data_IF_947636776043
#
_entry.id   IF_947636776043
#
_cell.length_a   1.000
_cell.length_b   1.000
_cell.length_c   1.000
_cell.angle_alpha   90.00
_cell.angle_beta   90.00
_cell.angle_gamma   90.00
#
_symmetry.space_group_name_H-M   'P 1'
#
loop_
_entity.id
_entity.type
_entity.pdbx_description
1 polymer ?
#
# COMPACT_ATOMS: atom_id res chain seq x y z
N UNK A 1 15.67 19.32 32.44
CA UNK A 1 14.99 20.07 32.68
C UNK A 1 14.97 20.40 30.99
N UNK A 2 14.54 19.66 29.73
CA UNK A 2 14.08 20.50 28.54
C UNK A 2 12.66 21.09 28.55
N UNK A 3 12.07 21.98 29.12
CA UNK A 3 10.41 22.15 29.19
C UNK A 3 9.96 22.92 27.97
N UNK A 4 10.72 23.62 26.90
CA UNK A 4 10.38 24.30 25.40
C UNK A 4 10.88 23.93 24.66
N UNK A 5 11.58 22.63 24.18
CA UNK A 5 11.69 22.10 23.26
C UNK A 5 10.35 21.50 22.23
N UNK A 6 10.11 22.07 21.27
CA UNK A 6 8.99 21.69 20.49
C UNK A 6 9.80 21.04 19.48
N UNK A 7 10.89 20.93 18.48
CA UNK A 7 11.20 20.49 17.60
C UNK A 7 12.59 19.75 17.97
N UNK A 8 12.30 18.28 17.56
CA UNK A 8 13.76 17.54 17.82
C UNK A 8 14.31 16.95 17.18
N UNK A 9 15.47 17.03 16.04
CA UNK A 9 16.22 16.41 15.09
C UNK A 9 17.11 15.62 15.45
N UNK A 10 17.27 14.74 15.50
CA UNK A 10 18.34 13.71 15.75
C UNK A 10 18.51 12.43 14.39
N UNK A 11 18.24 13.03 13.31
CA UNK A 11 18.73 11.97 12.38
C UNK A 11 19.75 11.86 11.68
N UNK A 12 20.26 10.36 11.19
CA UNK A 12 21.35 10.17 10.51
C UNK A 12 22.88 9.84 12.00
N UNK A 13 22.08 9.16 12.92
CA UNK A 13 23.08 9.20 13.88
C UNK A 13 23.26 7.90 14.49
N UNK A 14 24.05 7.22 15.48
CA UNK A 14 23.96 5.77 16.03
C UNK A 14 22.87 5.78 17.26
N UNK A 15 22.29 6.42 17.35
CA UNK A 15 21.60 6.30 18.43
C UNK A 15 21.34 4.93 18.82
N UNK A 16 21.11 4.48 20.21
CA UNK A 16 20.42 3.16 20.71
C UNK A 16 19.76 3.17 21.54
N UNK A 17 19.32 2.36 21.94
CA UNK A 17 18.66 1.74 23.23
C UNK A 17 17.32 2.70 23.22
N UNK A 18 16.83 3.59 23.94
CA UNK A 18 15.10 4.05 24.35
C UNK A 18 15.51 5.70 24.20
N UNK A 19 14.23 6.65 24.17
CA UNK A 19 13.94 7.33 23.80
C UNK A 19 13.36 7.93 25.31
N UNK A 20 13.79 8.68 26.23
CA UNK A 20 13.39 9.09 27.63
C UNK A 20 12.17 9.39 27.81
N UNK A 21 11.49 9.36 28.42
CA UNK A 21 9.22 9.68 28.56
C UNK A 21 9.72 10.74 28.79
N UNK A 22 10.44 11.66 29.83
CA UNK A 22 10.23 12.73 30.27
C UNK A 22 10.65 13.75 29.02
N UNK A 23 11.53 13.47 27.89
CA UNK A 23 11.92 14.68 27.03
C UNK A 23 10.74 14.62 26.25
N UNK A 24 9.48 13.96 26.00
CA UNK A 24 8.71 14.62 25.09
C UNK A 24 7.27 14.98 25.53
N UNK A 25 6.96 15.56 26.74
CA UNK A 25 5.76 16.07 27.06
C UNK A 25 5.16 17.82 26.60
N UNK A 26 6.68 18.52 25.55
CA UNK A 26 5.81 19.85 24.93
C UNK A 26 6.13 19.36 23.80
N UNK A 27 6.52 18.39 23.31
CA UNK A 27 7.12 17.93 21.57
C UNK A 27 6.55 18.04 20.29
N UNK A 28 6.55 19.13 19.61
CA UNK A 28 5.26 18.79 18.56
C UNK A 28 6.12 17.75 17.39
N UNK A 29 7.28 17.75 17.06
CA UNK A 29 8.15 17.37 15.89
C UNK A 29 9.27 16.44 16.42
N UNK A 30 9.19 15.23 16.04
CA UNK A 30 10.50 14.08 16.54
C UNK A 30 10.81 13.71 15.05
N UNK A 31 12.35 14.07 14.79
CA UNK A 31 12.73 13.11 14.02
C UNK A 31 13.93 12.46 14.15
N UNK A 32 13.93 11.43 14.18
CA UNK A 32 14.81 9.94 14.63
C UNK A 32 15.18 8.99 13.40
N UNK A 33 15.07 9.75 12.05
CA UNK A 33 15.43 8.36 11.58
C UNK A 33 16.97 8.60 11.22
N UNK A 34 17.08 6.99 10.43
CA UNK A 34 18.28 6.45 10.26
C UNK A 34 19.06 6.45 11.40
N UNK A 35 18.60 5.53 12.53
CA UNK A 35 19.22 5.16 13.60
C UNK A 35 19.38 3.77 14.08
N UNK A 36 19.88 3.09 15.62
CA UNK A 36 19.78 1.79 15.92
C UNK A 36 18.83 1.62 16.65
N UNK A 37 17.64 2.46 17.18
CA UNK A 37 16.53 2.45 18.20
C UNK A 37 15.52 0.63 18.04
N UNK A 38 15.84 0.43 19.00
CA UNK A 38 14.82 -0.46 19.31
C UNK A 38 13.29 -0.53 20.08
N UNK A 39 13.18 -1.48 20.32
CA UNK A 39 11.42 -1.56 20.74
C UNK A 39 11.68 -1.05 22.40
N UNK A 40 12.82 -1.38 23.02
CA UNK A 40 12.93 -1.98 24.41
C UNK A 40 12.66 -0.76 25.35
N UNK A 41 12.01 1.06 24.88
CA UNK A 41 11.10 1.32 25.47
C UNK A 41 10.32 2.64 24.81
N UNK A 42 9.18 2.29 23.80
CA UNK A 42 8.55 2.97 23.68
C UNK A 42 7.49 3.53 24.74
N UNK A 43 7.83 3.86 25.71
CA UNK A 43 6.94 4.01 26.85
C UNK A 43 6.37 5.64 26.52
N UNK A 44 5.86 5.63 25.42
CA UNK A 44 4.81 6.39 24.70
C UNK A 44 3.53 6.81 25.96
N UNK A 45 3.01 6.15 26.28
CA UNK A 45 1.42 6.21 26.56
C UNK A 45 1.32 7.25 27.16
N UNK A 46 2.29 8.40 28.12
CA UNK A 46 1.43 9.35 28.80
C UNK A 46 2.01 10.66 28.78
N UNK A 47 3.11 11.07 27.84
CA UNK A 47 3.84 11.89 27.63
C UNK A 47 3.68 12.92 26.25
N UNK A 48 2.83 12.38 25.21
CA UNK A 48 3.06 12.50 23.86
C UNK A 48 1.71 13.12 23.26
N UNK A 49 0.80 13.72 24.19
CA UNK A 49 -0.14 14.44 23.78
C UNK A 49 -0.49 15.41 23.02
N UNK A 50 0.77 16.45 23.02
CA UNK A 50 0.77 17.54 21.85
C UNK A 50 1.58 17.09 20.36
N UNK A 51 2.31 15.72 20.39
CA UNK A 51 3.37 15.07 19.32
C UNK A 51 2.48 15.40 18.06
N UNK A 52 2.96 16.16 16.89
CA UNK A 52 1.98 16.19 15.43
C UNK A 52 2.84 15.11 14.42
N UNK A 53 4.25 15.22 14.41
CA UNK A 53 5.56 14.66 13.56
C UNK A 53 5.96 13.90 14.51
N UNK A 54 6.24 12.44 13.80
CA UNK A 54 7.12 11.47 14.52
C UNK A 54 7.40 10.76 13.03
N UNK A 55 9.07 10.97 13.05
CA UNK A 55 9.55 10.09 11.82
C UNK A 55 10.66 9.31 12.80
N UNK A 56 10.67 7.52 12.71
CA UNK A 56 11.32 7.43 13.22
C UNK A 56 11.81 6.23 12.20
N UNK A 57 12.01 6.21 10.90
CA UNK A 57 12.17 5.59 9.65
C UNK A 57 13.86 5.20 10.16
N UNK A 58 14.07 3.68 8.92
CA UNK A 58 15.26 3.95 9.46
C UNK A 58 15.73 3.29 10.45
N UNK A 59 15.00 2.20 10.89
CA UNK A 59 15.94 1.68 12.57
C UNK A 59 15.72 0.64 12.65
N UNK A 60 15.80 -0.15 14.01
CA UNK A 60 15.75 -1.18 13.83
C UNK A 60 14.14 -1.77 14.89
N UNK A 61 12.90 -1.22 15.37
CA UNK A 61 11.79 -1.14 15.71
C UNK A 61 11.15 -2.87 15.35
N UNK A 62 11.29 -3.41 16.11
CA UNK A 62 10.10 -4.50 15.88
C UNK A 62 8.49 -4.43 16.13
N UNK A 63 7.92 -3.70 16.88
CA UNK A 63 6.75 -3.28 17.21
C UNK A 63 6.72 -1.76 17.63
N UNK A 64 5.73 -1.18 17.52
CA UNK A 64 4.73 0.25 17.98
C UNK A 64 3.82 0.22 18.49
N UNK A 65 3.67 1.19 19.53
CA UNK A 65 2.40 1.21 20.50
C UNK A 65 1.30 1.96 19.88
N UNK A 66 0.53 1.26 18.86
CA UNK A 66 -0.61 1.95 18.37
C UNK A 66 -1.98 2.18 19.49
N UNK A 67 -2.18 1.36 20.17
CA UNK A 67 -3.23 1.68 21.28
C UNK A 67 -3.12 1.85 22.59
N UNK A 68 -1.94 2.43 22.71
CA UNK A 68 -1.94 3.47 23.90
C UNK A 68 -2.53 5.19 23.98
N UNK A 69 -3.15 5.40 24.68
CA UNK A 69 -3.99 6.92 24.32
C UNK A 69 -2.82 7.79 23.68
N UNK A 70 -1.88 8.18 23.84
CA UNK A 70 -1.05 9.06 23.38
C UNK A 70 -0.19 9.53 22.38
N UNK A 71 -1.40 9.36 21.03
CA UNK A 71 -0.82 9.89 20.13
C UNK A 71 -2.11 10.52 19.66
N UNK A 72 -3.28 11.21 19.74
CA UNK A 72 -4.37 11.58 19.22
C UNK A 72 -4.06 13.16 18.71
N UNK A 73 -3.37 13.65 18.48
CA UNK A 73 -2.84 14.91 17.90
C UNK A 73 -1.37 14.40 16.82
N UNK A 74 -1.31 13.31 16.43
CA UNK A 74 -0.33 12.76 15.72
C UNK A 74 -0.68 13.22 14.14
N UNK A 75 -0.44 13.60 13.51
CA UNK A 75 -1.06 14.05 12.17
C UNK A 75 0.16 13.41 10.69
N UNK A 76 1.41 13.34 11.32
CA UNK A 76 2.15 12.48 10.03
C UNK A 76 2.80 11.21 11.20
N UNK A 77 3.15 10.14 11.22
CA UNK A 77 4.35 8.67 11.34
C UNK A 77 4.45 8.54 10.58
N UNK A 78 5.79 8.47 10.16
CA UNK A 78 6.76 7.02 9.46
C UNK A 78 7.95 6.48 10.57
N UNK A 79 7.59 5.18 9.97
CA UNK A 79 7.89 3.92 10.66
C UNK A 79 8.57 2.89 9.41
N UNK A 80 8.48 3.52 8.08
CA UNK A 80 9.37 2.99 7.02
C UNK A 80 10.49 2.46 7.13
N UNK A 81 10.72 1.60 7.06
CA UNK A 81 12.32 0.55 6.98
C UNK A 81 12.64 0.64 8.61
N UNK A 82 11.89 -0.39 8.77
CA UNK A 82 11.92 -1.00 10.19
C UNK A 82 11.99 -2.86 10.56
N UNK A 83 11.61 -3.33 11.39
CA UNK A 83 11.90 -4.41 11.35
C UNK A 83 10.03 -4.79 12.08
N UNK A 84 9.11 -4.15 11.75
CA UNK A 84 7.71 -4.28 12.91
C UNK A 84 6.78 -5.09 12.68
N UNK A 85 6.49 -5.85 13.21
CA UNK A 85 5.73 -7.31 13.20
C UNK A 85 4.46 -7.36 14.03
N UNK A 86 3.45 -6.34 13.66
CA UNK A 86 2.05 -6.07 13.72
C UNK A 86 1.02 -6.23 13.08
N UNK A 87 0.24 -6.57 13.59
CA UNK A 87 -1.08 -6.33 12.57
C UNK A 87 -1.37 -5.19 12.05
N UNK A 88 -1.66 -4.71 11.16
CA UNK A 88 -1.83 -3.62 10.52
C UNK A 88 -3.07 -2.27 11.03
N UNK A 89 -4.25 -3.56 11.57
CA UNK A 89 -5.86 -2.61 12.03
C UNK A 89 -5.30 -2.37 13.19
N UNK A 90 -3.96 -2.14 14.13
CA UNK A 90 -3.97 -2.03 15.39
C UNK A 90 -3.81 -0.26 15.48
N UNK A 91 -3.86 0.84 14.32
CA UNK A 91 -3.53 2.15 14.27
C UNK A 91 -5.02 2.24 14.24
N UNK A 92 -6.12 2.11 14.21
CA UNK A 92 -7.68 2.53 14.39
C UNK A 92 -8.15 3.07 15.13
N UNK A 93 -7.81 3.01 16.00
CA UNK A 93 -7.91 3.18 17.38
C UNK A 93 -7.10 4.10 17.92
N UNK A 94 -6.03 4.27 17.56
CA UNK A 94 -4.87 4.85 18.17
C UNK A 94 -4.60 6.23 17.54
N UNK A 95 -4.76 6.70 16.26
CA UNK A 95 -4.22 7.77 15.40
C UNK A 95 -5.65 8.37 15.03
N UNK A 96 -6.59 8.85 15.74
CA UNK A 96 -7.73 9.61 15.17
C UNK A 96 -7.37 10.64 14.22
N UNK A 97 -6.16 11.43 14.47
CA UNK A 97 -6.15 12.53 13.84
C UNK A 97 -5.19 12.66 12.27
N UNK A 98 -4.69 11.15 12.55
CA UNK A 98 -3.89 11.24 11.18
C UNK A 98 -3.98 11.14 9.84
N UNK A 99 -2.93 11.90 9.19
CA UNK A 99 -3.07 12.06 7.61
C UNK A 99 -1.75 11.00 6.76
N UNK A 100 -0.72 11.47 7.32
CA UNK A 100 0.13 11.03 6.61
C UNK A 100 0.78 9.68 7.72
N UNK A 101 0.29 8.25 7.05
CA UNK A 101 0.91 7.24 7.50
C UNK A 101 1.85 6.24 6.74
N UNK A 102 2.68 6.27 6.83
CA UNK A 102 3.98 5.67 5.96
C UNK A 102 4.74 4.68 6.85
N UNK A 103 4.51 3.17 6.43
CA UNK A 103 4.72 1.87 7.09
C UNK A 103 5.38 0.96 5.44
N UNK A 104 5.70 1.57 5.01
CA UNK A 104 6.56 0.74 4.03
C UNK A 104 8.03 0.26 4.58
N UNK A 105 8.65 -1.21 3.89
CA UNK A 105 9.53 -1.71 4.21
C UNK A 105 9.56 -2.31 5.92
N UNK A 106 8.19 -3.08 6.42
CA UNK A 106 8.46 -3.77 7.55
C UNK A 106 7.61 -5.17 7.33
N UNK A 107 7.23 -5.57 8.15
CA UNK A 107 6.53 -6.69 8.43
C UNK A 107 5.00 -7.09 9.22
N UNK A 108 4.32 -5.52 8.80
CA UNK A 108 3.29 -5.76 8.98
C UNK A 108 2.34 -6.17 7.98
N UNK A 109 1.23 -7.39 9.17
CA UNK A 109 0.54 -8.46 8.61
C UNK A 109 -0.94 -8.09 8.82
N UNK A 110 -2.01 -8.84 8.67
CA UNK A 110 -3.23 -8.74 8.38
C UNK A 110 -4.21 -8.16 7.67
N UNK A 111 -5.49 -7.84 7.49
CA UNK A 111 -5.99 -6.94 6.28
C UNK A 111 -6.34 -5.47 6.82
N UNK A 112 -6.46 -5.11 5.22
CA UNK A 112 -6.90 -3.57 5.80
C UNK A 112 -8.42 -3.68 6.11
N UNK A 113 -8.59 -2.90 7.31
CA UNK A 113 -9.81 -3.59 7.78
C UNK A 113 -11.11 -2.24 7.72
N UNK A 114 -11.96 -2.70 7.35
CA UNK A 114 -13.56 -1.59 7.02
C UNK A 114 -13.47 -0.56 7.41
N UNK A 115 -12.66 -0.38 8.78
CA UNK A 115 -13.26 0.48 10.07
C UNK A 115 -12.23 1.62 9.57
N UNK A 116 -11.22 1.53 8.95
CA UNK A 116 -10.30 2.58 8.30
C UNK A 116 -11.22 3.72 7.60
N UNK A 117 -12.64 3.64 7.12
CA UNK A 117 -13.06 4.97 6.91
C UNK A 117 -13.60 5.84 7.58
N UNK A 118 -13.04 5.59 9.31
CA UNK A 118 -13.27 6.30 10.32
C UNK A 118 -11.93 7.33 10.39
N UNK A 119 -10.96 6.95 9.50
CA UNK A 119 -9.79 7.76 9.26
C UNK A 119 -9.71 9.13 8.32
N UNK A 120 -10.79 9.79 8.38
CA UNK A 120 -10.85 10.62 7.59
C UNK A 120 -10.55 12.25 6.81
N UNK A 121 -9.00 12.18 7.39
CA UNK A 121 -7.95 12.77 7.54
C UNK A 121 -6.71 12.71 6.28
N UNK A 122 -7.17 11.26 6.77
CA UNK A 122 -5.52 10.41 5.71
C UNK A 122 -5.73 11.13 3.71
N UNK A 123 -4.55 11.61 3.88
CA UNK A 123 -3.85 11.71 2.70
C UNK A 123 -2.96 10.62 2.29
N UNK A 124 -2.10 10.16 3.02
CA UNK A 124 -1.60 9.42 2.48
C UNK A 124 -1.55 8.06 3.42
N UNK A 125 -1.42 6.76 2.84
CA UNK A 125 -1.54 5.73 3.40
C UNK A 125 -0.62 4.61 2.54
N UNK A 126 0.74 4.66 2.89
CA UNK A 126 1.82 3.54 2.39
C UNK A 126 1.62 2.39 3.29
N UNK A 127 1.87 1.26 2.81
CA UNK A 127 1.55 -0.20 3.16
C UNK A 127 2.75 -1.30 2.25
N UNK A 128 2.54 -0.25 1.50
CA UNK A 128 3.89 -1.37 0.39
C UNK A 128 5.19 -2.07 1.28
N UNK A 129 6.11 -2.99 0.26
CA UNK A 129 6.43 -3.84 1.29
C UNK A 129 6.70 -4.63 2.55
N UNK A 130 4.84 -4.83 2.08
CA UNK A 130 4.60 -5.32 3.33
C UNK A 130 4.39 -7.10 3.35
N UNK A 131 3.72 -7.02 4.60
CA UNK A 131 2.73 -8.64 4.62
C UNK A 131 1.60 -8.97 4.59
N UNK A 132 0.85 -7.86 4.02
CA UNK A 132 -0.94 -7.69 4.04
C UNK A 132 -1.24 -8.88 3.55
N UNK A 133 -2.71 -8.76 3.89
CA UNK A 133 -3.31 -10.28 3.41
C UNK A 133 -4.81 -10.20 2.96
N UNK A 134 -5.52 -10.29 2.98
CA UNK A 134 -6.83 -10.27 2.38
C UNK A 134 -7.19 -9.08 1.06
N UNK A 135 -8.64 -8.11 1.22
CA UNK A 135 -8.84 -7.44 0.15
C UNK A 135 -8.53 -6.15 0.08
N UNK A 136 -8.40 -5.51 -0.99
CA UNK A 136 -8.75 -3.79 -0.59
C UNK A 136 -10.28 -3.46 -0.26
N UNK A 137 -10.41 -3.32 1.26
CA UNK A 137 -12.34 -2.86 1.30
C UNK A 137 -12.59 -1.31 0.67
N UNK A 138 -14.18 -1.51 0.12
CA UNK A 138 -14.45 -0.83 -0.42
C UNK A 138 -14.40 0.64 0.46
N UNK A 139 -14.49 0.65 1.81
CA UNK A 139 -14.12 1.78 2.50
C UNK A 139 -13.12 2.50 2.58
N UNK A 140 -12.14 2.07 2.10
CA UNK A 140 -10.96 2.90 1.63
C UNK A 140 -11.64 4.10 0.76
N UNK A 141 -12.37 3.73 -0.10
CA UNK A 141 -13.11 5.12 -1.26
C UNK A 141 -13.92 5.86 -0.26
N UNK A 142 -13.83 5.42 1.03
CA UNK A 142 -14.21 6.88 1.86
C UNK A 142 -13.21 7.82 2.24
N UNK A 143 -11.80 7.64 2.07
CA UNK A 143 -11.22 8.38 2.36
C UNK A 143 -11.03 9.62 1.54
N UNK A 144 -11.82 10.28 1.42
CA UNK A 144 -11.95 11.29 0.27
C UNK A 144 -10.68 12.38 0.28
N UNK A 145 -9.97 12.26 1.44
CA UNK A 145 -8.63 13.21 1.01
C UNK A 145 -7.30 12.36 0.58
N UNK A 146 -7.74 10.68 0.37
CA UNK A 146 -6.68 10.14 0.07
C UNK A 146 -5.96 10.63 -1.39
N UNK A 147 -4.54 10.96 -1.30
CA UNK A 147 -3.59 11.64 -2.19
C UNK A 147 -2.82 10.13 -3.00
N UNK A 148 -1.73 9.25 -1.83
CA UNK A 148 -0.95 8.48 -2.05
C UNK A 148 -1.83 7.27 -1.64
N UNK A 149 -2.13 6.08 -2.19
CA UNK A 149 -2.11 5.03 -1.76
C UNK A 149 -0.93 4.40 -1.93
N UNK A 150 -0.26 3.66 -1.31
CA UNK A 150 0.76 2.24 -2.34
C UNK A 150 0.47 1.12 -0.99
N UNK A 151 0.20 0.23 -1.67
CA UNK A 151 -0.16 -1.44 -1.50
C UNK A 151 0.54 -1.87 -1.89
N UNK A 152 1.70 -1.66 -3.11
CA UNK A 152 2.47 -2.35 -3.77
C UNK A 152 3.65 -3.96 -2.68
N UNK A 153 4.01 -4.59 -3.70
CA UNK A 153 4.95 -5.35 -3.06
C UNK A 153 4.47 -6.52 -1.95
N UNK A 154 3.25 -6.58 -1.15
CA UNK A 154 2.31 -7.21 -0.80
C UNK A 154 1.87 -8.54 -1.63
N UNK A 155 2.30 -9.25 -1.94
CA UNK A 155 2.42 -10.66 -2.63
C UNK A 155 3.02 -11.42 -2.19
N UNK A 156 2.62 -12.94 -1.59
CA UNK A 156 3.12 -13.72 -0.30
C UNK A 156 2.51 -14.69 -1.48
N UNK A 157 3.76 -16.17 -1.33
CA UNK A 157 3.15 -17.70 -2.12
C UNK A 157 2.28 -18.40 -0.90
N UNK A 158 1.07 -19.36 -1.99
CA UNK A 158 0.28 -19.94 -0.89
C UNK A 158 0.99 -20.67 -0.35
N UNK A 159 0.59 -21.00 0.65
CA UNK A 159 1.52 -22.16 1.95
C UNK A 159 0.81 -22.98 2.50
N UNK A 160 0.27 -24.10 2.53
CA UNK A 160 -0.40 -25.02 2.97
C UNK A 160 0.33 -25.57 4.07
N UNK A 161 -0.70 -25.62 5.04
CA UNK A 161 0.19 -25.79 6.58
C UNK A 161 -1.02 -27.32 7.10
N UNK A 162 -0.18 -27.65 7.88
CA UNK A 162 -0.82 -28.76 8.85
C UNK A 162 -1.47 -28.21 10.27
N UNK A 163 -2.95 -28.22 10.28
CA UNK A 163 -3.79 -27.25 10.97
C UNK A 163 -3.39 -27.57 12.36
N UNK A 164 -3.37 -28.86 12.89
CA UNK A 164 -2.72 -29.15 14.02
C UNK A 164 -1.65 -29.31 15.21
N UNK A 165 -0.57 -29.03 14.20
CA UNK A 165 0.84 -29.00 13.98
C UNK A 165 1.65 -27.43 14.20
N UNK A 166 1.06 -26.96 13.07
CA UNK A 166 1.17 -25.84 12.53
C UNK A 166 0.47 -24.67 13.01
N UNK A 167 -0.86 -24.18 12.59
CA UNK A 167 -2.09 -23.22 13.17
C UNK A 167 -1.86 -22.88 14.80
N UNK A 168 -2.05 -24.14 15.70
CA UNK A 168 -2.41 -24.01 17.03
C UNK A 168 -4.22 -24.43 17.25
N UNK A 169 -3.98 -24.11 18.79
CA UNK A 169 -5.66 -24.22 19.30
C UNK A 169 -6.54 -23.60 19.03
N UNK A 170 -6.25 -22.51 19.03
CA UNK A 170 -6.78 -20.86 18.27
C UNK A 170 -6.48 -19.91 17.15
N UNK A 171 -6.30 -20.93 15.84
CA UNK A 171 -5.85 -20.26 14.81
C UNK A 171 -6.61 -19.04 14.53
N UNK A 172 -7.83 -18.81 14.91
CA UNK A 172 -8.75 -17.55 14.09
C UNK A 172 -7.70 -16.45 15.52
N UNK A 173 -7.39 -15.41 15.03
CA UNK A 173 -7.34 -14.12 15.75
C UNK A 173 -8.14 -12.88 15.08
N UNK A 174 -9.37 -12.67 15.03
CA UNK A 174 -9.58 -11.69 14.88
C UNK A 174 -10.46 -11.85 13.53
N UNK A 175 -10.77 -12.87 13.07
CA UNK A 175 -11.26 -13.50 11.78
C UNK A 175 -10.08 -13.80 11.01
N UNK A 176 -9.16 -13.60 11.08
CA UNK A 176 -8.08 -14.25 10.38
C UNK A 176 -6.89 -15.50 10.66
N UNK A 177 -7.32 -16.48 9.81
CA UNK A 177 -6.18 -17.53 10.26
C UNK A 177 -4.83 -17.73 10.35
N UNK A 178 -4.05 -17.51 11.12
CA UNK A 178 -2.57 -17.71 11.22
C UNK A 178 -1.94 -18.92 11.38
N UNK A 179 -1.01 -19.27 10.77
CA UNK A 179 0.04 -20.80 11.11
C UNK A 179 1.70 -20.26 11.37
N UNK A 180 2.16 -20.98 11.92
CA UNK A 180 3.45 -20.40 12.09
C UNK A 180 4.13 -21.45 11.38
N UNK A 181 5.21 -20.69 10.54
CA UNK A 181 5.68 -21.39 9.56
C UNK A 181 7.49 -21.49 10.49
N UNK A 182 7.49 -22.46 9.66
CA UNK A 182 9.32 -23.53 9.59
C UNK A 182 10.26 -22.64 10.47
N UNK A 183 10.42 -21.24 10.22
CA UNK A 183 11.08 -20.23 10.68
C UNK A 183 10.64 -19.11 11.87
N UNK A 184 9.62 -19.23 12.39
CA UNK A 184 9.06 -18.22 13.19
C UNK A 184 8.25 -17.41 12.38
N UNK A 185 7.80 -17.22 10.76
CA UNK A 185 7.36 -16.65 10.41
C UNK A 185 5.90 -16.60 10.47
N UNK A 186 5.38 -15.99 10.56
CA UNK A 186 3.56 -16.04 10.44
C UNK A 186 3.02 -15.89 9.17
N UNK A 187 2.30 -16.55 8.65
CA UNK A 187 1.87 -16.63 7.45
C UNK A 187 -0.08 -16.71 7.67
N UNK A 188 -0.61 -15.41 7.69
CA UNK A 188 -2.01 -15.73 7.40
C UNK A 188 -2.98 -15.41 6.40
N UNK A 189 -4.29 -15.82 6.67
CA UNK A 189 -5.21 -15.68 5.61
C UNK A 189 -6.21 -14.79 6.65
N UNK A 190 -7.06 -14.15 5.80
CA UNK A 190 -8.61 -14.06 5.92
C UNK A 190 -9.44 -15.49 5.44
N UNK A 191 -10.55 -15.31 6.02
CA UNK A 191 -11.88 -16.96 5.64
C UNK A 191 -12.08 -16.80 4.29
N UNK A 192 -11.81 -16.09 3.61
CA UNK A 192 -11.72 -16.17 1.78
C UNK A 192 -10.56 -16.25 1.23
N UNK A 193 -9.55 -16.56 2.03
CA UNK A 193 -8.26 -17.01 1.82
C UNK A 193 -7.74 -18.08 2.20
N UNK A 194 -8.77 -19.12 2.79
CA UNK A 194 -8.13 -20.60 3.57
C UNK A 194 -8.78 -21.23 2.55
N UNK A 195 -8.52 -22.72 1.41
CA UNK A 195 -8.83 -23.67 0.93
C UNK A 195 -8.61 -24.54 1.87
N UNK A 196 -9.67 -25.32 1.74
CA UNK A 196 -9.32 -27.04 2.51
C UNK A 196 -9.32 -27.90 1.01
N UNK A 197 -7.44 -28.08 0.69
CA UNK A 197 -7.26 -29.16 -0.06
C UNK A 197 -8.04 -30.55 0.51
N UNK A 198 -7.80 -30.72 1.61
CA UNK A 198 -7.58 -32.30 2.34
C UNK A 198 -8.00 -31.65 3.72
N UNK A 199 -9.00 -32.73 4.36
CA UNK A 199 -9.52 -32.35 6.12
C UNK A 199 -7.86 -31.98 7.11
N UNK A 200 -6.90 -32.00 7.02
CA UNK A 200 -6.05 -31.81 8.10
C UNK A 200 -4.94 -30.82 7.12
N UNK A 201 -5.14 -30.39 5.83
CA UNK A 201 -3.93 -29.12 4.89
C UNK A 201 -5.13 -28.43 5.07
N UNK A 202 -4.32 -27.04 5.96
CA UNK A 202 -5.18 -25.54 5.07
C UNK A 202 -4.06 -24.94 4.49
N UNK A 203 -4.24 -24.39 2.96
CA UNK A 203 -4.07 -23.96 1.79
C UNK A 203 -4.00 -22.44 2.52
N UNK A 204 -3.11 -21.40 2.75
CA UNK A 204 -3.57 -19.73 2.87
C UNK A 204 -3.11 -19.23 1.54
N UNK A 205 -3.66 -18.29 1.21
CA UNK A 205 -3.81 -17.80 0.13
C UNK A 205 -3.21 -16.11 0.63
N UNK A 206 -1.92 -15.81 1.42
CA UNK A 206 -1.51 -15.12 2.10
C UNK A 206 -1.10 -13.93 0.58
N UNK A 207 -1.15 -12.56 1.13
CA UNK A 207 -1.10 -11.78 0.14
C UNK A 207 -2.12 -10.66 0.00
N UNK A 208 -2.21 -9.72 -0.37
CA UNK A 208 -3.25 -9.02 -0.83
C UNK A 208 -3.89 -9.12 -2.70
N UNK A 209 -4.81 -9.53 -2.17
CA UNK A 209 -5.64 -10.71 -3.39
C UNK A 209 -7.24 -10.06 -3.50
N UNK A 210 -8.09 -10.49 -4.48
CA UNK A 210 -9.45 -10.26 -4.29
C UNK A 210 -9.26 -8.86 -5.66
N UNK A 211 -9.94 -8.47 -6.00
CA UNK A 211 -10.17 -7.10 -7.03
C UNK A 211 -10.04 -5.69 -6.93
N UNK A 212 -9.82 -5.23 -7.71
CA UNK A 212 -9.50 -3.46 -7.93
C UNK A 212 -10.84 -3.04 -7.37
N UNK A 213 -10.94 -2.14 -6.28
CA UNK A 213 -12.70 -1.58 -6.41
C UNK A 213 -12.74 -0.63 -7.43
N UNK A 214 -14.01 -0.38 -7.49
CA UNK A 214 -14.36 0.29 -8.98
C UNK A 214 -14.36 1.38 -8.48
N UNK A 215 -14.96 2.08 -7.35
CA UNK A 215 -15.40 3.35 -7.32
C UNK A 215 -13.87 4.52 -6.56
N UNK A 216 -13.13 4.50 -7.04
CA UNK A 216 -12.10 5.42 -6.99
C UNK A 216 -11.97 7.04 -7.42
N UNK A 217 -13.27 7.05 -8.41
CA UNK A 217 -13.68 8.38 -8.66
C UNK A 217 -14.03 9.40 -7.51
N UNK A 218 -14.19 8.28 -6.00
CA UNK A 218 -14.84 9.49 -4.88
C UNK A 218 -13.63 9.56 -3.81
N UNK A 219 -12.60 9.59 -4.72
CA UNK A 219 -10.93 9.96 -4.41
C UNK A 219 -10.32 11.01 -5.08
N UNK A 220 -11.23 11.98 -5.09
CA UNK A 220 -10.60 12.88 -6.74
C UNK A 220 -9.28 13.59 -6.75
N UNK A 221 -8.49 13.88 -5.14
CA UNK A 221 -7.36 13.96 -4.89
C UNK A 221 -6.31 13.01 -4.85
N UNK A 222 -6.84 12.20 -5.51
CA UNK A 222 -5.70 10.53 -5.61
C UNK A 222 -4.82 10.81 -6.68
N UNK A 223 -3.52 10.76 -6.59
CA UNK A 223 -1.93 11.31 -7.49
C UNK A 223 -1.12 9.76 -7.70
N UNK A 224 -1.12 9.24 -6.39
CA UNK A 224 -0.29 8.14 -6.48
C UNK A 224 -0.85 6.63 -6.25
N UNK A 225 -1.61 5.56 -7.21
CA UNK A 225 -2.36 4.19 -6.81
C UNK A 225 -0.82 3.64 -7.35
N UNK A 226 -0.76 2.66 -6.34
CA UNK A 226 0.56 1.83 -6.51
C UNK A 226 0.40 0.17 -5.72
N UNK A 227 -0.46 -0.60 -6.73
CA UNK A 227 -1.02 -1.44 -6.40
C UNK A 227 -0.25 -3.06 -7.15
N UNK A 228 0.84 -2.20 -7.34
CA UNK A 228 1.82 -3.47 -8.43
C UNK A 228 2.34 -4.59 -7.33
N UNK A 229 3.06 -6.03 -8.09
CA UNK A 229 3.43 -6.59 -7.36
C UNK A 229 2.51 -7.49 -5.99
N UNK A 230 1.01 -7.51 -6.61
CA UNK A 230 0.15 -8.11 -5.39
C UNK A 230 -0.67 -9.60 -6.28
N UNK A 231 -1.67 -10.11 -5.21
CA UNK A 231 -2.31 -10.97 -5.67
C UNK A 231 -3.60 -10.53 -6.24
N UNK A 232 -3.62 -9.16 -6.76
CA UNK A 232 -5.30 -8.60 -7.78
C UNK A 232 -5.44 -9.42 -8.84
N UNK A 233 -6.98 -9.33 -8.93
CA UNK A 233 -7.10 -10.30 -9.86
C UNK A 233 -8.64 -9.79 -10.63
N UNK A 234 -9.02 -10.14 -11.73
CA UNK A 234 -9.99 -9.01 -12.34
C UNK A 234 -9.69 -8.10 -13.08
N UNK A 235 -11.05 -7.63 -13.43
CA UNK A 235 -10.41 -6.24 -14.65
C UNK A 235 -9.77 -5.34 -14.06
N UNK A 236 -9.28 -4.44 -14.67
CA UNK A 236 -9.44 -2.65 -14.59
C UNK A 236 -10.71 -2.08 -14.14
N UNK A 237 -10.99 -1.47 -13.41
CA UNK A 237 -11.94 -0.71 -13.22
C UNK A 237 -11.72 0.58 -14.82
N UNK A 238 -12.81 0.94 -15.49
CA UNK A 238 -12.67 1.95 -16.05
C UNK A 238 -12.47 3.19 -15.41
N UNK A 239 -13.40 3.47 -14.56
CA UNK A 239 -13.53 4.74 -13.71
C UNK A 239 -12.24 5.18 -12.97
N UNK A 240 -11.35 4.33 -13.23
CA UNK A 240 -9.67 4.94 -12.60
C UNK A 240 -9.20 5.56 -13.85
N UNK A 241 -9.78 5.73 -15.03
CA UNK A 241 -9.49 6.96 -15.94
C UNK A 241 -9.99 8.50 -16.12
N UNK A 242 -11.29 8.41 -14.80
CA UNK A 242 -12.10 9.57 -14.13
C UNK A 242 -10.83 10.38 -13.75
N UNK A 243 -9.90 10.13 -12.85
CA UNK A 243 -9.05 10.16 -11.82
C UNK A 243 -7.82 11.43 -12.50
N UNK A 244 -8.55 12.64 -12.87
CA UNK A 244 -7.65 14.22 -13.23
C UNK A 244 -6.56 14.17 -12.71
N UNK A 245 -6.13 14.01 -11.30
CA UNK A 245 -5.18 14.41 -10.59
C UNK A 245 -4.26 12.99 -10.25
N UNK A 246 -4.28 12.34 -11.08
CA UNK A 246 -3.61 10.89 -11.18
C UNK A 246 -1.77 11.31 -11.63
N UNK A 247 -0.86 11.12 -10.91
CA UNK A 247 0.36 10.63 -11.41
C UNK A 247 1.27 9.71 -12.04
N UNK A 248 0.65 9.07 -10.91
CA UNK A 248 1.36 7.54 -11.01
C UNK A 248 0.25 6.58 -10.52
N UNK A 249 -0.02 5.85 -11.75
CA UNK A 249 -0.96 4.37 -11.57
C UNK A 249 0.15 3.07 -11.91
N UNK A 250 0.09 2.40 -11.12
CA UNK A 250 1.16 0.96 -10.72
C UNK A 250 0.26 0.05 -10.46
N UNK A 251 -0.20 -0.70 -11.72
CA UNK A 251 -1.05 -2.42 -11.93
C UNK A 251 0.29 -3.30 -11.96
N UNK A 252 1.52 -3.10 -12.39
CA UNK A 252 2.06 -4.02 -12.83
C UNK A 252 2.51 -5.54 -11.72
N UNK A 253 2.48 -6.37 -12.11
CA UNK A 253 3.17 -7.39 -11.99
C UNK A 253 1.96 -8.24 -10.67
N UNK A 254 0.29 -8.53 -10.91
CA UNK A 254 -0.47 -8.59 -10.50
C UNK A 254 -1.05 -10.13 -11.40
N UNK A 255 -1.73 -10.22 -11.23
CA UNK A 255 -2.92 -11.65 -11.64
C UNK A 255 -4.29 -10.83 -12.40
N UNK A 256 -4.05 -9.84 -12.93
CA UNK A 256 -5.36 -8.81 -13.45
C UNK A 256 -5.58 -9.92 -14.76
N UNK A 257 -6.60 -9.22 -14.95
CA UNK A 257 -7.40 -10.50 -16.48
C UNK A 257 -8.13 -9.27 -17.18
N UNK A 258 -8.67 -9.67 -18.47
CA UNK A 258 -9.35 -9.05 -18.89
C UNK A 258 -9.00 -7.61 -19.75
N UNK A 259 -9.44 -7.34 -20.27
CA UNK A 259 -8.73 -5.69 -21.46
C UNK A 259 -8.22 -4.72 -20.77
N UNK A 260 -7.40 -3.84 -20.77
CA UNK A 260 -6.75 -2.58 -20.74
C UNK A 260 -7.95 -1.62 -21.17
N UNK A 261 -8.71 -0.91 -19.99
CA UNK A 261 -9.84 -0.26 -20.07
C UNK A 261 -9.34 1.37 -21.28
N UNK A 262 -10.11 1.60 -22.38
CA UNK A 262 -9.59 2.78 -23.04
C UNK A 262 -9.67 4.54 -22.24
N UNK A 263 -10.58 4.46 -21.22
CA UNK A 263 -10.56 5.63 -20.25
C UNK A 263 -9.32 5.74 -19.74
N UNK A 264 -8.69 4.56 -19.51
CA UNK A 264 -6.90 4.97 -18.96
C UNK A 264 -6.63 6.39 -19.72
N UNK A 265 -6.59 6.39 -21.14
CA UNK A 265 -6.38 6.87 -21.94
C UNK A 265 -6.37 8.74 -21.65
N UNK A 266 -7.12 9.06 -20.70
CA UNK A 266 -7.45 10.31 -19.96
C UNK A 266 -6.61 10.28 -19.15
N UNK A 267 -5.89 9.67 -18.59
CA UNK A 267 -5.07 10.19 -17.79
C UNK A 267 -3.37 10.91 -18.35
N UNK A 268 -4.02 11.97 -19.13
CA UNK A 268 -3.02 12.19 -19.84
C UNK A 268 -1.68 12.86 -19.46
N UNK A 269 -1.75 13.32 -17.80
CA UNK A 269 -0.15 13.34 -17.33
C UNK A 269 0.35 12.49 -16.06
N UNK A 270 -0.40 11.21 -16.33
CA UNK A 270 0.19 10.22 -15.53
C UNK A 270 1.27 9.32 -16.35
N UNK A 271 1.77 8.42 -15.68
CA UNK A 271 2.61 7.44 -15.51
C UNK A 271 1.78 6.07 -15.35
N UNK A 272 1.31 5.02 -16.50
CA UNK A 272 0.70 3.98 -16.14
C UNK A 272 1.51 3.00 -16.27
N UNK A 273 1.23 1.79 -15.37
CA UNK A 273 2.62 0.86 -15.34
C UNK A 273 1.33 -0.48 -15.37
N UNK A 274 1.29 -1.57 -16.28
CA UNK A 274 0.33 -2.46 -16.34
C UNK A 274 0.98 -3.55 -16.43
N UNK A 275 2.52 -3.88 -17.03
CA UNK A 275 3.27 -4.74 -17.39
C UNK A 275 3.35 -6.48 -16.36
N UNK A 276 3.65 -7.38 -16.75
CA UNK A 276 3.74 -8.49 -16.11
C UNK A 276 2.56 -8.94 -15.56
N UNK A 277 1.37 -8.64 -16.01
CA UNK A 277 -0.33 -9.52 -15.43
C UNK A 277 -0.38 -9.95 -17.00
N UNK A 278 0.14 -11.49 -17.11
CA UNK A 278 -0.29 -12.11 -17.85
C UNK A 278 -1.25 -12.41 -18.62
N UNK A 279 -2.31 -12.83 -17.60
CA UNK A 279 -3.69 -13.01 -17.81
C UNK A 279 -4.43 -11.69 -18.86
N UNK A 280 -3.80 -10.72 -18.51
CA UNK A 280 -4.53 -9.17 -19.54
C UNK A 280 -4.50 -9.85 -21.32
N UNK A 281 -5.63 -9.79 -21.62
CA UNK A 281 -5.99 -10.20 -22.97
C UNK A 281 -6.46 -9.40 -23.96
N UNK A 282 -6.75 -8.97 -24.73
CA UNK A 282 -7.16 -8.04 -26.14
C UNK A 282 -8.36 -9.25 -26.24
N UNK A 283 -9.58 -8.25 -26.85
CA UNK A 283 -11.09 -9.20 -27.09
C UNK A 283 -10.84 -10.17 -27.85
N UNK A 284 -9.70 -9.94 -28.66
CA UNK A 284 -8.92 -11.44 -29.37
C UNK A 284 -7.15 -11.59 -28.60
N UNK A 285 -7.16 -12.75 -28.93
CA UNK A 285 -5.34 -13.13 -28.72
C UNK A 285 -4.20 -12.58 -29.72
N UNK A 286 -5.02 -11.93 -30.57
CA UNK A 286 -4.03 -10.82 -31.88
C UNK A 286 -4.62 -9.36 -32.01
N UNK A 287 -6.20 -9.16 -31.32
CA UNK A 287 -6.08 -7.75 -30.72
C UNK A 287 -4.65 -7.20 -29.94
N UNK A 288 -4.03 -6.07 -30.61
CA UNK A 288 -3.39 -5.22 -29.68
C UNK A 288 -3.68 -5.45 -28.24
N UNK A 289 -2.78 -5.53 -27.43
CA UNK A 289 -3.52 -5.89 -25.59
C UNK A 289 -3.97 -4.25 -24.97
N UNK A 290 -3.29 -2.90 -25.49
CA UNK A 290 -3.81 -1.52 -25.38
C UNK A 290 -4.65 -0.82 -25.90
N UNK A 291 -5.13 0.07 -25.42
CA UNK A 291 -6.31 0.96 -26.65
C UNK A 291 -5.19 1.78 -27.41
N UNK A 292 -4.92 2.91 -28.29
CA UNK A 292 -4.27 3.20 -28.98
C UNK A 292 -4.43 4.77 -28.30
N UNK A 293 -5.52 5.26 -27.62
CA UNK A 293 -5.55 6.19 -26.63
C UNK A 293 -4.61 6.31 -25.34
N UNK A 294 -4.03 5.36 -24.69
CA UNK A 294 -3.31 5.44 -23.57
C UNK A 294 -1.89 5.27 -24.33
N UNK A 295 -1.64 4.29 -25.44
CA UNK A 295 -0.57 4.78 -26.28
C UNK A 295 0.21 5.83 -26.88
N UNK A 296 -0.44 6.49 -27.22
CA UNK A 296 -0.51 7.64 -27.30
C UNK A 296 -0.64 9.09 -26.96
N UNK A 297 -1.34 9.02 -25.52
CA UNK A 297 -1.61 10.23 -24.74
C UNK A 297 -1.26 10.31 -23.74
N UNK A 298 -0.29 9.40 -23.14
CA UNK A 298 0.10 8.60 -21.76
C UNK A 298 1.51 8.61 -21.70
N UNK A 299 1.95 9.68 -21.46
CA UNK A 299 3.55 9.64 -21.13
C UNK A 299 3.79 8.11 -20.11
N UNK A 300 4.94 7.85 -20.38
CA UNK A 300 5.80 6.21 -19.79
C UNK A 300 5.00 5.41 -19.50
N UNK A 301 3.49 5.03 -20.54
CA UNK A 301 3.08 3.60 -20.36
C UNK A 301 3.68 3.15 -21.62
N UNK A 302 4.29 3.14 -22.23
CA UNK A 302 4.88 2.03 -23.20
C UNK A 302 6.57 2.63 -23.07
N UNK A 303 6.77 3.11 -22.34
CA UNK A 303 8.38 3.32 -22.30
C UNK A 303 9.34 2.32 -22.92
N UNK A 304 8.98 1.38 -23.53
CA UNK A 304 9.81 0.16 -24.43
C UNK A 304 9.71 0.05 -25.37
N UNK A 305 8.54 0.60 -26.38
CA UNK A 305 8.18 0.97 -28.12
C UNK A 305 7.86 -0.84 -27.81
N UNK A 306 7.30 -1.18 -26.89
CA UNK A 306 6.91 -2.65 -27.00
C UNK A 306 5.87 -2.47 -27.71
N UNK A 307 5.94 -3.35 -29.41
CA UNK A 307 5.01 -3.79 -30.21
C UNK A 307 4.32 -4.81 -29.77
N UNK A 308 4.53 -5.68 -28.46
CA UNK A 308 3.12 -6.59 -28.19
C UNK A 308 2.21 -6.13 -27.56
N UNK A 309 2.52 -4.26 -27.11
CA UNK A 309 1.20 -4.01 -26.04
C UNK A 309 0.94 -3.02 -27.21
N UNK A 310 1.50 -2.19 -27.03
CA UNK A 310 1.37 -0.74 -28.75
C UNK A 310 1.26 -1.23 -29.74
N UNK A 311 -0.07 -0.56 -30.82
CA UNK A 311 0.38 -0.99 -32.42
C UNK A 311 1.29 -0.03 -32.74
N UNK A 312 2.38 -1.03 -33.45
CA UNK A 312 3.21 0.30 -34.31
C UNK A 312 3.06 0.92 -35.22
N UNK A 313 1.40 0.80 -36.01
CA UNK A 313 0.89 2.16 -36.83
C UNK A 313 0.99 3.48 -36.00
N UNK A 314 1.07 3.41 -34.39
CA UNK A 314 1.02 4.69 -33.24
C UNK A 314 2.33 5.71 -33.52
N UNK A 315 3.46 4.93 -34.12
CA UNK A 315 5.23 5.33 -34.28
C UNK A 315 4.70 6.21 -35.68
N UNK A 316 3.95 6.04 -36.66
CA UNK A 316 3.33 6.07 -38.16
C UNK A 316 2.40 7.39 -37.82
N UNK A 317 1.56 7.41 -36.82
CA UNK A 317 0.76 8.38 -36.68
C UNK A 317 1.14 9.77 -35.92
N UNK A 318 2.55 9.46 -35.28
CA UNK A 318 2.92 10.18 -34.25
C UNK A 318 4.34 11.36 -34.98
N UNK A 319 4.16 10.11 -36.11
CA UNK A 319 5.51 11.04 -37.01
C UNK A 319 4.44 11.91 -37.83
N UNK A 320 3.29 11.59 -38.69
CA UNK A 320 2.38 12.67 -39.38
C UNK A 320 1.88 13.67 -38.51
N UNK A 321 1.67 13.09 -37.56
CA UNK A 321 0.94 14.51 -36.61
C UNK A 321 2.16 15.55 -35.92
N UNK A 322 3.35 14.93 -35.59
CA UNK A 322 4.67 16.05 -35.68
C UNK A 322 4.41 16.68 -37.16
N UNK A 323 4.71 15.95 -38.17
CA UNK A 323 4.80 16.58 -39.49
C UNK A 323 3.98 17.27 -40.08
N UNK A 324 2.52 16.92 -39.43
CA UNK A 324 1.52 17.71 -39.86
C UNK A 324 1.52 19.30 -39.17
N UNK A 325 2.52 19.32 -38.01
CA UNK A 325 1.95 20.66 -37.26
C UNK A 325 0.87 21.14 -36.78
N UNK A 326 0.33 20.15 -36.03
CA UNK A 326 -0.59 20.59 -35.62
C UNK A 326 -1.95 21.12 -36.56
N UNK A 327 -2.00 21.44 -37.80
CA UNK A 327 -2.65 21.94 -38.48
C UNK A 327 -4.12 20.49 -38.27
N UNK A 328 -4.95 21.10 -37.86
CA UNK A 328 -6.17 20.37 -38.20
C UNK A 328 -6.82 20.45 -39.73
N UNK A 329 -6.85 18.62 -39.85
CA UNK A 329 -8.39 18.63 -40.44
C UNK A 329 -9.66 18.46 -40.61
#
# INVERSE_FOLDING_TARGET
>A
MMSNILHLILINNTLTGTIPSGMMSNLQSLHLSHNRLSNSMLHLSSATSSLQYLNISNNVLTSFPFGENGFKELVTLDLTENLIRQNVFMFIDGLPSIKDLLLSNNFFYGSIPNAIRSLARMEKLHLDNNRLIGTIPDDVLSLVRLRELKLSHNRQETQCFEALTECGAQPYQGGVLCCGGDNGEQVCADGLGVEIVDPIYYCLTPGLHGTIPAGFTNTPYLQVLDLSSTLLKGNIPPEIGGLSRLEILDLSNSALTGSIPSSLGALTDAVVLVRGNDMIRGKNINDRIAPLSLCSNVPGFDLFEDETWCPPERNFLKEFYNDAKGQEW
#
